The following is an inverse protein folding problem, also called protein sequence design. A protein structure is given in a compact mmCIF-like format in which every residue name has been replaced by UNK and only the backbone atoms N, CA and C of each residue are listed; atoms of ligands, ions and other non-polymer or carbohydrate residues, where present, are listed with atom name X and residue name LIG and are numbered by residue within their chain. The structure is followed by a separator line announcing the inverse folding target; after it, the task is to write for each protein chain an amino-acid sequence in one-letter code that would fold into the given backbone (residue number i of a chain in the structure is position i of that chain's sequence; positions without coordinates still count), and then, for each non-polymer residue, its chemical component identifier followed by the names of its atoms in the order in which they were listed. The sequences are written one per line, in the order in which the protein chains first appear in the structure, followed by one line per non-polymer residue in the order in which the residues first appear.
data_IF_883769961863
#
_entry.id   IF_883769961863
#
_cell.length_a   1.000
_cell.length_b   1.000
_cell.length_c   1.000
_cell.angle_alpha   90.00
_cell.angle_beta   90.00
_cell.angle_gamma   90.00
#
_symmetry.space_group_name_H-M   'P 1'
#
loop_
_entity.id
_entity.type
_entity.pdbx_description
1 polymer ?
#
# COMPACT_ATOMS: atom_id res chain seq x y z
N UNK A 1 -51.83 3.41 17.74
CA UNK A 1 -50.57 2.88 16.81
C UNK A 1 -50.21 3.54 16.04
N UNK A 2 -49.13 3.41 15.74
CA UNK A 2 -48.32 3.81 14.61
C UNK A 2 -49.04 3.43 13.28
N UNK A 3 -48.79 4.95 12.15
CA UNK A 3 -49.91 4.74 11.03
C UNK A 3 -49.27 5.36 10.01
N UNK A 4 -49.31 4.16 8.85
CA UNK A 4 -48.88 5.02 7.37
C UNK A 4 -49.52 4.51 6.71
N UNK A 5 -50.05 4.84 5.03
CA UNK A 5 -50.69 3.99 4.11
C UNK A 5 -49.92 2.82 3.28
N UNK A 6 -50.25 1.98 3.22
CA UNK A 6 -49.93 0.63 2.87
C UNK A 6 -48.85 0.81 1.93
N UNK A 7 -49.18 1.94 0.48
CA UNK A 7 -47.95 2.27 -0.39
C UNK A 7 -46.48 2.54 -0.10
N UNK A 8 -47.14 3.82 1.02
CA UNK A 8 -45.96 3.92 1.96
C UNK A 8 -44.93 3.14 2.47
N UNK A 9 -45.75 1.79 3.42
CA UNK A 9 -44.83 0.41 3.80
C UNK A 9 -43.89 -0.24 2.24
N UNK A 10 -44.66 -0.61 1.48
CA UNK A 10 -43.82 -1.01 0.18
C UNK A 10 -43.07 -0.17 -0.23
N UNK A 11 -43.38 1.11 -0.80
CA UNK A 11 -41.87 2.04 -0.95
C UNK A 11 -40.98 2.12 0.62
N UNK A 12 -40.99 1.79 1.47
CA UNK A 12 -40.44 1.64 2.52
C UNK A 12 -39.25 0.47 1.94
N UNK A 13 -39.60 -0.40 1.59
CA UNK A 13 -38.63 -1.94 1.23
C UNK A 13 -38.03 -0.95 0.10
N UNK A 14 -38.20 -0.79 -1.03
CA UNK A 14 -36.85 0.17 -1.80
C UNK A 14 -36.03 0.86 -1.13
N UNK A 15 -36.70 1.96 0.10
CA UNK A 15 -36.04 2.93 0.18
C UNK A 15 -34.52 1.48 1.25
N UNK A 16 -35.02 0.50 1.53
CA UNK A 16 -33.85 -0.57 2.19
C UNK A 16 -32.61 -0.61 1.64
N UNK A 17 -33.58 -1.20 0.42
CA UNK A 17 -32.86 -1.53 -0.49
C UNK A 17 -31.76 -0.93 -0.62
N UNK A 18 -32.40 0.74 -1.13
CA UNK A 18 -31.12 1.71 -1.71
C UNK A 18 -30.21 1.57 -0.20
N UNK A 19 -30.41 1.69 0.59
CA UNK A 19 -29.34 1.98 2.18
C UNK A 19 -28.77 0.82 2.35
N UNK A 20 -28.99 -0.43 1.52
CA UNK A 20 -28.23 -1.48 1.43
C UNK A 20 -27.58 -1.51 0.39
N UNK A 21 -27.45 -0.81 -0.06
CA UNK A 21 -26.62 -0.72 -1.88
C UNK A 21 -25.40 0.31 -1.35
N UNK A 22 -26.06 1.77 -0.53
CA UNK A 22 -25.17 2.62 -0.12
C UNK A 22 -23.96 1.98 0.74
N UNK A 23 -24.76 0.87 1.32
CA UNK A 23 -23.64 0.34 2.75
C UNK A 23 -22.87 -0.40 1.94
N UNK A 24 -23.03 -0.97 1.45
CA UNK A 24 -22.53 -2.22 -0.27
C UNK A 24 -21.03 -1.19 -0.33
N UNK A 25 -21.33 -0.03 -1.47
CA UNK A 25 -20.48 0.54 -1.91
C UNK A 25 -19.75 1.30 -0.80
N UNK A 26 -20.47 1.86 0.56
CA UNK A 26 -19.33 2.34 1.21
C UNK A 26 -18.46 1.94 1.94
N UNK A 27 -18.86 -0.09 2.01
CA UNK A 27 -17.48 -1.04 2.17
C UNK A 27 -16.85 -1.46 1.61
N UNK A 28 -17.06 -1.45 -0.43
CA UNK A 28 -16.37 -1.48 -0.91
C UNK A 28 -15.14 -0.84 -1.36
N UNK A 29 -15.63 0.65 -0.93
CA UNK A 29 -14.63 1.81 -0.93
C UNK A 29 -13.67 1.61 0.46
N UNK A 30 -13.87 1.24 1.30
CA UNK A 30 -13.11 1.27 3.01
C UNK A 30 -12.03 0.14 3.03
N UNK A 31 -12.66 -1.38 1.90
CA UNK A 31 -11.71 -2.15 1.61
C UNK A 31 -11.28 -2.54 0.45
N UNK A 32 -11.33 -1.21 -0.36
CA UNK A 32 -10.48 -1.53 -1.64
C UNK A 32 -9.14 -1.94 -1.80
N UNK A 33 -8.99 -3.17 -2.21
CA UNK A 33 -7.60 -3.82 -2.23
C UNK A 33 -6.40 -3.21 -2.52
N UNK A 34 -6.82 -1.92 -3.77
CA UNK A 34 -5.48 -1.02 -3.83
C UNK A 34 -5.25 -0.35 -2.47
N UNK A 35 -5.58 -0.27 -1.82
CA UNK A 35 -5.25 0.46 -0.89
C UNK A 35 -4.02 -0.31 0.36
N UNK A 36 -4.36 -1.50 0.49
CA UNK A 36 -3.55 -2.55 1.02
C UNK A 36 -2.22 -2.75 0.01
N UNK A 37 -2.81 -2.64 -1.21
CA UNK A 37 -1.34 -2.96 -2.09
C UNK A 37 -0.70 -1.86 -2.67
N UNK A 38 -0.93 -0.72 -2.65
CA UNK A 38 -0.23 0.27 -2.04
C UNK A 38 0.71 0.83 -1.10
N UNK A 39 -0.40 0.08 -0.20
CA UNK A 39 0.62 0.53 1.51
C UNK A 39 1.69 -0.62 1.35
N UNK A 40 1.43 -1.99 1.08
CA UNK A 40 2.79 -2.85 0.21
C UNK A 40 4.03 -2.31 -0.01
N UNK A 41 3.44 -1.80 -1.08
CA UNK A 41 4.54 -1.00 -2.22
C UNK A 41 5.31 0.52 -1.55
N UNK A 42 4.33 1.06 -0.86
CA UNK A 42 5.34 1.84 -0.18
C UNK A 42 6.38 1.47 0.79
N UNK A 43 5.74 0.52 1.75
CA UNK A 43 6.76 -0.19 2.44
C UNK A 43 7.66 -0.94 2.10
N UNK A 44 7.77 -1.50 0.94
CA UNK A 44 8.89 -1.95 -0.08
C UNK A 44 9.88 -1.07 -0.73
N UNK A 45 9.44 -0.07 -1.01
CA UNK A 45 10.13 1.00 -1.60
C UNK A 45 10.92 2.00 -0.01
N UNK A 46 10.20 1.88 0.82
CA UNK A 46 11.16 2.47 2.20
C UNK A 46 12.06 1.23 2.71
N UNK A 47 11.92 0.26 2.49
CA UNK A 47 13.10 -0.59 2.70
C UNK A 47 13.72 -0.71 1.64
N UNK A 48 13.57 -0.62 0.45
CA UNK A 48 14.81 -0.72 -0.83
C UNK A 48 15.56 0.68 -0.32
N UNK A 49 14.94 1.66 -0.12
CA UNK A 49 15.41 3.21 0.26
C UNK A 49 16.69 2.61 1.80
N UNK A 50 16.35 1.94 2.57
CA UNK A 50 17.59 1.46 3.52
C UNK A 50 18.49 0.69 3.06
N UNK A 51 18.21 -0.04 1.63
CA UNK A 51 19.02 -0.75 1.26
C UNK A 51 20.03 -0.39 1.01
N UNK A 52 19.51 0.88 -0.32
CA UNK A 52 20.30 1.75 -0.73
C UNK A 52 21.17 2.78 -0.16
N UNK A 53 20.98 2.91 1.35
CA UNK A 53 21.53 3.71 1.96
C UNK A 53 22.73 2.21 2.59
N UNK A 54 22.46 1.52 2.96
CA UNK A 54 23.74 0.68 2.85
C UNK A 54 24.66 0.40 1.87
N UNK A 55 24.18 0.21 1.31
CA UNK A 55 24.90 0.45 -0.64
C UNK A 55 25.79 1.53 -0.78
N UNK A 56 25.00 2.54 -0.66
CA UNK A 56 25.92 3.95 -0.34
C UNK A 56 27.03 4.03 0.86
N UNK A 57 26.82 3.22 1.98
CA UNK A 57 28.27 3.24 2.74
C UNK A 57 28.89 2.19 2.07
N UNK A 58 28.68 0.99 1.39
CA UNK A 58 29.67 0.09 1.20
C UNK A 58 30.48 1.06 0.11
N UNK A 59 29.96 1.65 -0.77
CA UNK A 59 30.66 2.51 -1.94
C UNK A 59 32.13 3.23 -0.97
N UNK A 60 31.32 4.35 -0.15
CA UNK A 60 32.15 5.00 0.52
C UNK A 60 33.43 4.36 0.81
N UNK A 61 33.28 3.29 1.61
CA UNK A 61 34.09 2.04 1.95
C UNK A 61 35.20 1.73 1.19
N UNK A 62 34.88 1.66 -0.34
CA UNK A 62 35.32 0.90 -1.61
C UNK A 62 36.29 2.28 -2.09
N UNK A 63 35.85 3.27 -2.29
CA UNK A 63 36.30 4.76 -2.31
C UNK A 63 37.56 4.79 -1.27
N UNK A 64 36.89 4.48 -0.17
CA UNK A 64 38.66 4.91 0.65
C UNK A 64 39.82 3.70 0.71
N UNK A 65 39.04 2.40 0.40
CA UNK A 65 40.01 1.68 0.16
C UNK A 65 40.83 1.92 -1.44
N UNK A 66 40.33 2.48 -2.24
CA UNK A 66 41.54 2.69 -3.61
C UNK A 66 41.87 3.54 -3.49
N UNK A 67 41.68 5.08 -2.69
CA UNK A 67 41.98 6.17 -2.48
C UNK A 67 43.74 5.40 -1.43
N UNK A 68 43.56 4.66 -0.39
CA UNK A 68 44.51 4.00 0.20
C UNK A 68 45.31 2.93 -0.76
N UNK A 69 44.94 2.69 -1.56
CA UNK A 69 45.93 1.64 -2.31
C UNK A 69 46.69 2.41 -3.93
N UNK A 70 45.85 3.72 -4.28
CA UNK A 70 46.92 4.80 -4.96
C UNK A 70 47.83 5.41 -3.99
N UNK A 71 47.50 5.67 -2.97
CA UNK A 71 48.37 6.22 -1.95
C UNK A 71 49.82 5.32 -2.00
N UNK A 72 49.71 4.46 -1.66
CA UNK A 72 50.90 2.89 -1.26
C UNK A 72 51.81 3.09 -2.96
N UNK A 73 50.75 2.94 -3.84
CA UNK A 73 51.14 2.74 -5.07
C UNK A 73 52.19 4.02 -5.30
N UNK A 74 51.66 5.15 -4.91
CA UNK A 74 52.25 6.82 -5.18
C UNK A 74 53.80 6.59 -3.93
N UNK A 75 53.80 6.65 -3.34
CA UNK A 75 54.42 6.53 -2.37
C UNK A 75 55.83 5.44 -2.67
N UNK A 76 55.46 4.32 -3.47
CA UNK A 76 56.59 2.94 -3.93
C UNK A 76 56.94 3.54 -5.18
N UNK A 77 56.19 4.07 -5.91
CA UNK A 77 56.86 5.09 -7.47
C UNK A 77 57.30 6.18 -6.81
N UNK A 78 57.35 6.81 -5.58
CA UNK A 78 58.56 8.06 -5.44
C UNK A 78 59.67 7.24 -5.06
N UNK A 79 59.84 6.37 -3.63
CA UNK A 79 60.72 5.93 -3.51
C UNK A 79 61.66 5.10 -4.64
N UNK A 80 60.80 4.63 -5.39
CA UNK A 80 61.63 3.89 -6.72
C UNK A 80 62.89 5.28 -7.75
N UNK A 81 61.79 6.11 -7.57
CA UNK A 81 62.25 7.65 -8.52
C UNK A 81 63.37 7.47 -7.74
N UNK A 82 63.45 8.00 -6.32
CA UNK A 82 64.53 8.88 -5.56
C UNK A 82 65.71 8.31 -5.57
N UNK A 83 65.37 6.25 -5.37
CA UNK A 83 66.91 5.77 -5.41
C UNK A 83 67.53 5.60 -6.92
N UNK A 84 66.53 5.32 -7.79
CA UNK A 84 66.80 5.39 -9.20
C UNK A 84 67.84 6.37 -9.80
N UNK A 85 67.49 7.84 -9.39
CA UNK A 85 68.06 9.24 -8.70
C UNK A 85 69.42 9.26 -8.34
N UNK A 86 69.74 8.50 -7.32
CA UNK A 86 70.86 8.01 -6.63
C UNK A 86 71.55 6.92 -7.06
N UNK A 87 70.89 5.94 -7.62
CA UNK A 87 72.12 5.18 -8.58
C UNK A 87 72.73 5.34 -9.86
N UNK A 88 71.56 6.46 -10.20
CA UNK A 88 72.22 7.22 -11.76
C UNK A 88 73.45 7.99 -11.47
N UNK A 89 73.46 8.90 -10.32
CA UNK A 89 74.32 10.06 -9.87
C UNK A 89 75.86 8.95 -9.96
N UNK A 90 75.87 7.66 -8.75
CA UNK A 90 76.55 7.32 -8.43
C UNK A 90 77.56 7.97 -7.65
N UNK A 91 77.22 9.07 -7.36
CA UNK A 91 78.27 10.02 -6.49
C UNK A 91 78.33 9.84 -4.80
N UNK A 92 79.36 9.43 -4.81
CA UNK A 92 80.17 9.01 -3.25
C UNK A 92 79.69 7.52 -3.06
N UNK A 93 79.40 6.82 -4.13
CA UNK A 93 78.77 5.27 -3.29
C UNK A 93 80.07 4.45 -4.00
N UNK A 94 80.56 3.12 -3.67
CA UNK A 94 80.95 2.18 -3.77
C UNK A 94 80.43 1.25 -4.54
N UNK A 95 81.16 0.00 -5.32
CA UNK A 95 80.67 -0.88 -6.04
C UNK A 95 79.44 -1.75 -5.75
N UNK A 96 79.61 -2.37 -3.76
CA UNK A 96 79.17 -3.13 -2.94
C UNK A 96 77.76 -2.12 -2.74
N UNK A 97 77.79 -0.58 -2.84
CA UNK A 97 76.25 0.13 -2.42
C UNK A 97 75.63 0.20 -3.27
N UNK A 98 76.23 0.52 -4.80
CA UNK A 98 75.61 0.46 -5.75
C UNK A 98 74.91 -1.02 -6.31
N UNK A 99 75.20 -1.69 -5.97
CA UNK A 99 74.58 -3.75 -5.82
C UNK A 99 73.36 -4.40 -5.01
N UNK A 100 73.57 -2.90 -3.93
CA UNK A 100 72.95 -3.36 -2.71
C UNK A 100 71.74 -1.95 -3.03
N UNK A 101 71.77 -0.96 -3.72
CA UNK A 101 70.30 -0.05 -3.86
C UNK A 101 70.16 -0.44 -5.36
N UNK A 102 70.45 -1.36 -6.36
CA UNK A 102 69.77 -2.08 -7.76
C UNK A 102 69.08 -3.46 -7.13
N UNK A 103 69.61 -3.96 -5.93
CA UNK A 103 68.58 -4.81 -5.36
C UNK A 103 67.34 -4.01 -4.37
N UNK A 104 67.65 -3.39 -3.86
CA UNK A 104 66.72 -2.88 -3.33
C UNK A 104 65.54 -2.01 -4.11
N UNK A 105 66.02 -1.86 -5.24
CA UNK A 105 64.89 -0.80 -6.31
C UNK A 105 64.54 -2.27 -6.69
N UNK A 106 64.94 -3.26 -7.33
CA UNK A 106 64.23 -4.53 -7.90
C UNK A 106 62.93 -4.73 -6.47
N UNK A 107 63.35 -5.26 -5.08
CA UNK A 107 62.61 -5.29 -3.99
C UNK A 107 61.13 -4.49 -4.17
N UNK A 108 61.37 -2.95 -4.31
CA UNK A 108 60.75 -1.92 -4.52
C UNK A 108 59.57 -2.10 -5.52
N UNK A 109 60.20 -2.09 -7.07
CA UNK A 109 59.30 -2.49 -8.02
C UNK A 109 58.23 -3.87 -7.98
N UNK A 110 58.80 -5.08 -6.87
CA UNK A 110 58.08 -5.63 -6.83
C UNK A 110 56.54 -5.68 -5.99
N UNK A 111 57.03 -5.02 -5.06
CA UNK A 111 56.50 -4.65 -4.10
C UNK A 111 55.06 -3.52 -4.54
N UNK A 112 55.94 -2.64 -5.73
CA UNK A 112 54.35 -1.82 -6.58
C UNK A 112 54.11 -2.21 -7.52
N UNK A 113 54.29 -3.84 -8.05
CA UNK A 113 53.61 -4.76 -9.03
C UNK A 113 52.33 -5.34 -7.93
N UNK A 114 52.55 -5.73 -6.72
CA UNK A 114 51.69 -6.03 -6.33
C UNK A 114 50.38 -4.89 -5.40
N UNK A 115 50.77 -3.54 -5.22
CA UNK A 115 50.73 -2.78 -5.19
C UNK A 115 49.51 -2.26 -6.11
N UNK A 116 50.11 -2.39 -7.33
CA UNK A 116 48.87 -2.41 -8.84
C UNK A 116 48.47 -3.24 -8.91
N UNK A 117 47.90 -4.06 -8.74
CA UNK A 117 46.95 -5.37 -8.43
C UNK A 117 46.14 -5.33 -7.25
N UNK A 118 46.68 -5.01 -6.46
CA UNK A 118 45.55 -4.38 -5.38
C UNK A 118 44.87 -2.78 -5.88
N UNK A 119 45.22 -2.04 -6.34
CA UNK A 119 44.84 -0.80 -6.87
C UNK A 119 43.76 -1.53 -7.63
N UNK A 120 43.75 -2.23 -8.54
CA UNK A 120 42.84 -2.46 -10.13
C UNK A 120 41.86 -3.22 -8.83
N UNK A 121 42.14 -4.42 -8.18
CA UNK A 121 41.37 -5.05 -7.34
C UNK A 121 40.51 -3.92 -7.09
N UNK A 122 40.72 -2.93 -6.24
CA UNK A 122 39.96 -1.65 -5.17
C UNK A 122 39.32 -1.10 -6.11
N UNK A 123 40.03 -0.60 -7.19
CA UNK A 123 38.48 0.13 -8.36
C UNK A 123 37.43 -0.66 -8.64
N UNK A 124 37.96 -1.97 -9.15
CA UNK A 124 37.10 -3.18 -9.10
C UNK A 124 35.61 -3.05 -8.33
N UNK A 125 36.39 -3.30 -7.26
CA UNK A 125 35.58 -3.19 -6.12
C UNK A 125 34.84 -2.05 -5.94
N UNK A 126 35.08 -1.02 -6.48
CA UNK A 126 34.06 0.28 -6.20
C UNK A 126 33.25 0.31 -7.47
N UNK A 127 33.50 0.24 -8.74
CA UNK A 127 32.72 -0.21 -9.56
C UNK A 127 31.30 -1.16 -9.17
N UNK A 128 31.69 -1.93 -8.45
CA UNK A 128 31.20 -2.88 -8.10
C UNK A 128 29.99 -2.25 -6.90
N UNK A 129 30.41 -1.64 -6.20
CA UNK A 129 29.80 -1.52 -5.22
C UNK A 129 28.75 -0.19 -6.03
N UNK A 130 28.94 0.81 -6.64
CA UNK A 130 28.34 1.95 -7.68
C UNK A 130 27.34 1.34 -8.24
N UNK A 131 27.75 0.35 -9.03
CA UNK A 131 26.56 -0.49 -9.85
C UNK A 131 25.27 -1.23 -9.27
N UNK A 132 25.58 -1.62 -7.97
CA UNK A 132 24.34 -2.33 -7.02
C UNK A 132 23.88 -1.35 -6.45
N UNK A 133 24.10 0.10 -6.07
CA UNK A 133 23.42 1.84 -5.71
C UNK A 133 22.79 1.68 -6.82
N UNK A 134 22.92 2.06 -8.44
CA UNK A 134 22.56 2.17 -9.44
C UNK A 134 21.31 0.81 -9.97
N UNK A 135 21.84 -0.11 -9.42
CA UNK A 135 20.56 -1.21 -9.45
C UNK A 135 19.43 -0.96 -8.33
N UNK A 136 19.76 -0.58 -7.05
CA UNK A 136 18.69 -0.53 -6.09
C UNK A 136 17.60 1.28 -6.31
N UNK A 137 18.36 1.86 -6.98
CA UNK A 137 18.00 3.11 -7.32
C UNK A 137 16.74 2.96 -8.63
N UNK A 138 17.01 1.83 -9.51
CA UNK A 138 16.39 1.48 -10.42
C UNK A 138 14.92 0.65 -9.61
N UNK A 139 15.47 0.11 -9.04
CA UNK A 139 14.44 -0.81 -8.32
C UNK A 139 13.03 0.00 -8.13
N UNK A 140 13.79 0.99 -6.88
CA UNK A 140 13.13 1.98 -6.03
C UNK A 140 12.23 2.71 -7.12
N UNK A 141 12.73 3.32 -8.19
CA UNK A 141 11.99 4.60 -9.02
C UNK A 141 11.06 3.39 -9.61
N UNK A 142 11.15 2.08 -10.23
CA UNK A 142 9.76 0.93 -10.24
C UNK A 142 8.93 0.99 -9.49
N UNK A 143 9.04 0.57 -8.08
CA UNK A 143 8.41 0.76 -6.89
C UNK A 143 7.25 2.09 -6.92
N UNK A 144 8.16 3.19 -7.16
CA UNK A 144 7.61 4.58 -6.97
C UNK A 144 6.43 4.93 -8.43
N UNK A 145 6.83 4.32 -9.66
CA UNK A 145 6.11 4.21 -10.59
C UNK A 145 4.71 3.35 -10.05
N UNK A 146 4.94 2.24 -9.79
CA UNK A 146 4.10 1.13 -9.86
C UNK A 146 2.92 1.96 -8.50
N UNK A 147 3.50 2.55 -7.68
CA UNK A 147 2.43 3.30 -6.26
C UNK A 147 1.51 4.61 -7.47
N UNK A 148 2.30 5.19 -8.03
CA UNK A 148 1.76 6.35 -8.59
C UNK A 148 0.52 5.99 -9.51
N UNK A 149 0.79 4.60 -10.23
CA UNK A 149 -0.13 4.31 -11.41
C UNK A 149 -1.33 3.62 -10.61
N UNK A 150 -0.85 3.05 -9.40
CA UNK A 150 -1.88 1.84 -8.26
C UNK A 150 -2.74 3.26 -7.78
N UNK A 151 -2.23 4.37 -7.48
CA UNK A 151 -2.65 5.73 -6.67
C UNK A 151 -3.91 6.18 -7.75
N UNK A 152 -3.26 6.78 -8.66
CA UNK A 152 -4.19 6.98 -9.64
C UNK A 152 -5.83 6.08 -10.26
N UNK A 153 -5.64 4.83 -10.49
CA UNK A 153 -6.25 3.43 -10.33
C UNK A 153 -7.43 3.80 -9.17
N UNK A 154 -6.80 3.94 -7.80
CA UNK A 154 -7.58 3.88 -6.64
C UNK A 154 -8.85 5.06 -6.65
N UNK A 155 -7.49 6.23 -7.36
CA UNK A 155 -8.47 7.64 -7.33
C UNK A 155 -10.18 7.83 -8.21
N UNK A 156 -9.62 6.65 -9.20
CA UNK A 156 -11.13 6.58 -10.40
C UNK A 156 -11.78 5.62 -9.67
N UNK A 157 -11.80 4.48 -9.54
CA UNK A 157 -12.61 3.50 -8.83
C UNK A 157 -13.21 4.06 -7.36
N UNK A 158 -12.17 5.24 -6.56
CA UNK A 158 -13.35 5.55 -5.90
C UNK A 158 -14.02 6.59 -6.03
N UNK A 159 -13.41 7.59 -7.17
CA UNK A 159 -14.30 8.67 -7.98
C UNK A 159 -15.91 7.44 -8.14
N UNK A 160 -15.71 6.99 -8.89
CA UNK A 160 -16.94 5.87 -9.34
C UNK A 160 -17.88 5.46 -8.31
N UNK A 161 -17.35 4.89 -7.65
CA UNK A 161 -18.31 4.45 -6.03
C UNK A 161 -19.34 5.52 -5.68
N UNK A 162 -17.98 6.97 -5.36
CA UNK A 162 -18.58 8.23 -4.83
C UNK A 162 -19.72 8.41 -5.37
N UNK A 163 -19.75 8.45 -7.37
CA UNK A 163 -20.69 8.61 -8.19
C UNK A 163 -21.71 8.29 -7.86
N UNK A 164 -21.94 7.10 -7.90
CA UNK A 164 -23.01 5.59 -7.71
C UNK A 164 -23.45 6.27 -6.39
N UNK A 165 -22.72 6.31 -5.46
CA UNK A 165 -23.57 6.70 -4.23
C UNK A 165 -24.47 8.15 -4.01
N UNK A 166 -23.84 9.17 -4.75
CA UNK A 166 -24.63 10.20 -4.92
C UNK A 166 -25.80 9.76 -5.42
N UNK A 167 -25.86 9.22 -6.82
CA UNK A 167 -26.96 9.00 -8.24
C UNK A 167 -28.04 8.18 -6.73
N UNK A 168 -27.62 6.91 -5.93
CA UNK A 168 -28.40 6.13 -5.14
C UNK A 168 -29.32 6.65 -3.85
N UNK A 169 -28.08 7.81 -3.36
CA UNK A 169 -29.11 8.46 -2.49
C UNK A 169 -29.89 9.81 -2.57
N UNK A 170 -29.60 10.45 -3.89
CA UNK A 170 -30.73 11.22 -4.42
C UNK A 170 -32.12 10.10 -4.25
N UNK A 171 -32.19 9.10 -5.18
CA UNK A 171 -32.99 8.10 -5.09
C UNK A 171 -34.11 7.89 -4.18
N UNK A 172 -33.00 7.32 -3.24
CA UNK A 172 -33.54 7.29 -1.60
C UNK A 172 -33.97 8.45 -0.99
N UNK A 173 -33.74 9.70 -0.95
CA UNK A 173 -34.58 10.98 -0.53
C UNK A 173 -35.43 11.30 -1.10
N UNK A 174 -35.26 10.94 -2.47
CA UNK A 174 -36.71 11.40 -3.20
C UNK A 174 -37.94 10.07 -2.83
N UNK A 175 -37.74 9.28 -2.65
CA UNK A 175 -38.52 7.93 -2.06
C UNK A 175 -38.94 8.23 -0.53
N UNK A 176 -37.52 8.69 0.20
CA UNK A 176 -38.01 8.72 1.67
C UNK A 176 -38.47 10.08 2.51
N UNK A 177 -38.56 10.90 1.63
CA UNK A 177 -38.82 12.41 1.76
C UNK A 177 -40.28 12.60 2.41
N UNK A 178 -41.31 11.63 0.90
CA UNK A 178 -42.82 12.19 1.07
C UNK A 178 -43.36 10.50 1.86
N UNK A 179 -42.86 10.20 2.92
CA UNK A 179 -43.11 8.83 3.47
C UNK A 179 -43.80 9.62 4.46
N UNK A 180 -45.07 9.08 5.21
CA UNK A 180 -45.58 9.02 6.49
C UNK A 180 -44.65 9.68 7.65
N UNK A 181 -44.70 10.10 8.56
CA UNK A 181 -44.09 10.58 9.50
C UNK A 181 -43.41 9.52 10.45
N UNK A 182 -44.69 9.09 11.47
CA UNK A 182 -44.56 7.90 11.81
C UNK A 182 -43.64 6.53 11.61
N UNK A 183 -43.67 6.62 9.75
CA UNK A 183 -43.32 5.43 9.19
C UNK A 183 -41.58 5.85 9.92
N UNK A 184 -41.56 6.95 8.82
CA UNK A 184 -40.01 7.43 8.92
C UNK A 184 -39.39 7.43 10.38
N UNK A 185 -40.03 7.89 11.68
CA UNK A 185 -39.75 7.28 13.08
C UNK A 185 -39.14 6.18 12.97
N UNK A 186 -40.53 5.04 12.92
CA UNK A 186 -40.31 3.81 13.63
C UNK A 186 -39.09 3.20 12.37
N UNK A 187 -38.87 3.37 10.91
CA UNK A 187 -37.43 2.61 10.42
C UNK A 187 -36.15 3.63 10.91
N UNK A 188 -35.81 4.73 10.97
CA UNK A 188 -34.92 5.15 11.80
C UNK A 188 -34.45 4.49 13.17
N UNK A 189 -35.67 4.58 13.68
CA UNK A 189 -35.65 3.75 14.76
C UNK A 189 -35.06 1.89 14.53
N UNK A 190 -35.26 1.11 13.66
CA UNK A 190 -35.22 0.25 13.52
C UNK A 190 -33.84 -0.08 12.78
N UNK A 191 -33.30 1.31 11.79
CA UNK A 191 -31.64 1.16 11.54
C UNK A 191 -30.67 1.61 12.85
N UNK A 192 -30.93 1.73 13.75
CA UNK A 192 -30.50 2.20 14.75
C UNK A 192 -29.91 0.94 15.35
N UNK A 193 -30.18 0.04 15.68
CA UNK A 193 -30.66 -1.24 16.55
C UNK A 193 -29.14 -2.33 15.49
N UNK A 194 -29.20 -1.89 14.54
CA UNK A 194 -27.94 -2.56 13.54
C UNK A 194 -28.38 -4.03 12.62
N UNK A 195 -29.87 -4.29 12.90
CA UNK A 195 -30.34 -5.52 11.87
C UNK A 195 -31.14 -5.24 10.69
N UNK A 196 -32.28 -5.83 10.89
CA UNK A 196 -33.13 -5.78 9.94
C UNK A 196 -33.69 -4.18 10.04
N UNK A 197 -33.73 -3.43 9.00
CA UNK A 197 -34.96 -2.19 9.30
C UNK A 197 -35.90 -2.67 8.60
N UNK A 198 -36.19 -3.50 8.25
CA UNK A 198 -38.18 -3.40 7.27
C UNK A 198 -37.55 -4.84 6.78
N UNK A 199 -38.65 -5.84 6.83
CA UNK A 199 -38.86 -6.78 6.76
C UNK A 199 -40.24 -7.05 5.01
N UNK A 200 -40.16 -7.52 3.81
CA UNK A 200 -41.18 -7.71 3.39
C UNK A 200 -42.15 -9.25 4.04
N UNK A 201 -43.12 -9.65 3.77
CA UNK A 201 -43.88 -10.91 4.47
C UNK A 201 -44.64 -11.08 3.38
N UNK A 202 -44.75 -12.36 3.10
CA UNK A 202 -45.56 -12.78 2.64
C UNK A 202 -46.99 -13.86 3.28
N UNK A 203 -47.82 -13.86 2.23
CA UNK A 203 -48.57 -14.43 2.73
C UNK A 203 -48.81 -16.15 3.22
N UNK A 204 -47.62 -16.87 3.21
CA UNK A 204 -47.16 -17.99 4.27
C UNK A 204 -45.99 -17.81 5.35
N UNK A 205 -46.16 -16.41 5.58
CA UNK A 205 -45.33 -16.45 6.31
C UNK A 205 -43.48 -16.02 6.03
N UNK A 206 -43.29 -16.36 4.80
CA UNK A 206 -41.88 -16.14 4.38
C UNK A 206 -41.41 -14.45 4.28
N UNK A 207 -40.07 -14.31 4.10
CA UNK A 207 -39.63 -13.42 3.97
C UNK A 207 -38.74 -13.14 3.04
N UNK A 208 -38.65 -12.16 2.52
CA UNK A 208 -37.23 -11.66 1.76
C UNK A 208 -35.87 -11.70 2.46
N UNK A 209 -36.05 -11.68 4.06
CA UNK A 209 -34.54 -12.03 4.69
C UNK A 209 -34.25 -13.13 5.30
N UNK A 210 -35.02 -14.96 4.95
CA UNK A 210 -34.58 -15.75 4.77
C UNK A 210 -35.25 -16.38 5.79
N UNK A 211 -35.69 -15.72 6.73
CA UNK A 211 -36.40 -15.91 8.31
C UNK A 211 -37.77 -15.93 7.53
N UNK A 212 -38.33 -16.64 8.66
CA UNK A 212 -39.89 -16.63 8.37
C UNK A 212 -40.67 -16.67 10.04
N UNK A 213 -41.84 -16.42 9.83
CA UNK A 213 -42.85 -15.46 10.95
C UNK A 213 -43.54 -16.88 11.25
N UNK A 214 -43.54 -16.85 12.38
CA UNK A 214 -44.78 -17.96 12.79
C UNK A 214 -46.25 -18.22 12.87
N UNK A 215 -47.16 -19.06 12.52
CA UNK A 215 -48.18 -18.84 12.31
C UNK A 215 -49.46 -18.14 12.71
N UNK A 216 -48.94 -17.50 14.42
CA UNK A 216 -49.43 -16.97 15.08
C UNK A 216 -49.44 -15.41 14.99
N UNK A 217 -48.08 -15.08 14.52
CA UNK A 217 -47.48 -13.98 14.21
C UNK A 217 -48.19 -14.10 12.80
N UNK A 218 -48.16 -14.31 12.30
CA UNK A 218 -48.92 -14.10 10.69
C UNK A 218 -50.23 -13.69 10.75
N UNK A 219 -50.61 -14.40 11.29
CA UNK A 219 -52.44 -14.22 11.76
C UNK A 219 -52.27 -12.93 12.43
N UNK A 220 -51.44 -12.36 13.22
CA UNK A 220 -52.02 -10.99 13.93
C UNK A 220 -51.57 -10.04 12.91
N UNK A 221 -50.36 -10.14 12.21
CA UNK A 221 -50.17 -9.20 11.18
C UNK A 221 -51.07 -8.73 10.38
N UNK A 222 -52.01 -9.67 9.39
CA UNK A 222 -53.03 -9.89 8.92
C UNK A 222 -53.77 -9.25 9.38
N UNK A 223 -54.46 -9.53 10.89
CA UNK A 223 -55.77 -9.14 11.56
C UNK A 223 -55.98 -7.50 11.67
N UNK A 224 -53.97 -7.09 11.70
CA UNK A 224 -54.26 -5.47 11.53
C UNK A 224 -54.66 -4.94 10.12
N UNK A 225 -55.28 -3.69 10.29
CA UNK A 225 -55.16 -2.50 9.36
C UNK A 225 -54.44 -2.62 8.08
N UNK A 226 -54.55 -2.47 7.29
CA UNK A 226 -53.90 -2.11 5.97
C UNK A 226 -52.77 -0.95 6.28
N UNK A 227 -53.23 0.07 7.14
CA UNK A 227 -52.75 1.30 7.21
C UNK A 227 -51.93 0.99 8.68
N UNK A 228 -51.79 0.20 9.53
CA UNK A 228 -51.63 0.18 11.18
C UNK A 228 -50.40 -0.96 10.90
N UNK A 229 -49.17 0.24 11.24
CA UNK A 229 -47.67 -0.56 11.49
C UNK A 229 -47.80 -1.76 12.50
N UNK A 230 -46.33 -2.50 11.91
CA UNK A 230 -46.44 -3.68 12.37
C UNK A 230 -44.63 -3.59 13.21
N UNK A 231 -44.11 -3.55 14.38
CA UNK A 231 -43.03 -3.94 14.43
C UNK A 231 -43.12 -5.29 14.91
N UNK A 232 -42.07 -6.30 14.84
CA UNK A 232 -41.90 -7.39 15.27
C UNK A 232 -41.00 -7.30 16.44
N UNK A 233 -41.53 -7.88 17.45
CA UNK A 233 -40.75 -7.88 18.67
C UNK A 233 -39.42 -8.60 18.99
N UNK A 234 -39.61 -9.66 17.80
CA UNK A 234 -38.61 -10.71 17.79
C UNK A 234 -36.99 -9.92 17.08
N UNK A 235 -37.30 -9.12 15.63
CA UNK A 235 -36.75 -8.89 14.95
C UNK A 235 -36.59 -7.17 14.83
N UNK A 236 -36.79 -6.53 16.06
CA UNK A 236 -37.50 -4.78 16.34
C UNK A 236 -37.14 -4.01 14.87
N UNK A 237 -37.62 -5.03 13.81
CA UNK A 237 -37.67 -4.68 12.53
C UNK A 237 -39.67 -4.02 11.98
N UNK A 238 -40.07 -3.36 11.22
CA UNK A 238 -41.09 -3.21 10.57
C UNK A 238 -41.63 -4.06 9.42
N UNK A 239 -42.69 -4.66 9.58
CA UNK A 239 -43.29 -5.53 8.95
C UNK A 239 -44.11 -5.21 8.00
N UNK A 240 -43.56 -5.28 6.66
CA UNK A 240 -44.80 -4.59 5.42
C UNK A 240 -45.30 -6.04 5.00
N UNK A 241 -46.44 -6.26 4.64
CA UNK A 241 -47.28 -6.81 4.13
C UNK A 241 -47.03 -7.04 2.58
N UNK A 242 -46.41 -7.99 1.80
CA UNK A 242 -46.70 -7.93 0.56
C UNK A 242 -48.06 -8.85 0.07
N UNK A 243 -48.58 -7.94 -0.96
CA UNK A 243 -49.92 -9.11 -1.68
C UNK A 243 -49.11 -9.40 -2.33
N UNK A 244 -49.78 -11.22 -2.81
CA UNK A 244 -49.19 -12.29 -3.77
C UNK A 244 -49.36 -12.20 -4.76
#
# INVERSE_FOLDING_TARGET
MATAPAHDQITLLDVAELDRQIARLGREDAKHPLRAELGALINAAAARARDRDAAAEAVAAAEGRLASAEETSASLRGQIERKEAQLNSGEGLTSRDLMALQEEIAGLRSLLEQAADAEFAALEAEEEAEAEVARIDREIAALKERVLQGRARLEDDVAQIIAQRREIQAERDALFAPLADDLKEAYERARSHGGYAVMGMRPDGSTGAGVRFSPLEVARIRALPDDALYVSEDYDCIVVRLEG
#
